data_IF_821517543785
#
_entry.id   IF_821517543785
#
_cell.length_a   1.000
_cell.length_b   1.000
_cell.length_c   1.000
_cell.angle_alpha   90.00
_cell.angle_beta   90.00
_cell.angle_gamma   90.00
#
_symmetry.space_group_name_H-M   'P 1'
#
loop_
_entity.id
_entity.type
_entity.pdbx_description
1 polymer ?
#
# COMPACT_ATOMS: atom_id res chain seq x y z
N UNK A 1 -18.53 -19.49 -16.39
CA UNK A 1 -18.22 -18.29 -15.27
C UNK A 1 -17.16 -18.57 -13.93
N UNK A 2 -16.06 -18.26 -14.15
CA UNK A 2 -14.48 -17.88 -13.64
C UNK A 2 -14.70 -17.57 -12.15
N UNK A 3 -14.98 -17.70 -11.01
CA UNK A 3 -14.43 -17.65 -9.69
C UNK A 3 -13.29 -16.58 -10.00
N UNK A 4 -12.99 -15.39 -10.29
CA UNK A 4 -11.90 -14.80 -9.83
C UNK A 4 -11.39 -14.66 -8.01
N UNK A 5 -10.14 -15.81 -7.97
CA UNK A 5 -10.03 -16.00 -6.81
C UNK A 5 -9.56 -14.66 -5.53
N UNK A 6 -10.75 -14.13 -4.83
CA UNK A 6 -10.22 -13.28 -3.83
C UNK A 6 -8.52 -12.78 -3.58
N UNK A 7 -7.88 -11.97 -3.73
CA UNK A 7 -6.70 -12.02 -2.80
C UNK A 7 -6.91 -12.41 -1.37
N UNK A 8 -5.91 -12.73 -0.75
CA UNK A 8 -6.19 -13.43 0.79
C UNK A 8 -6.78 -12.12 2.11
N UNK A 9 -7.44 -13.07 2.62
CA UNK A 9 -8.01 -12.21 3.59
C UNK A 9 -7.07 -11.59 4.91
N UNK A 10 -7.50 -10.11 4.76
CA UNK A 10 -6.71 -9.50 5.71
C UNK A 10 -7.09 -9.63 6.89
N UNK A 11 -6.54 -10.49 7.46
CA UNK A 11 -7.42 -10.36 9.07
C UNK A 11 -5.63 -9.11 9.46
N UNK A 12 -6.28 -8.56 10.28
CA UNK A 12 -5.58 -7.83 10.95
C UNK A 12 -4.67 -6.16 10.93
N UNK A 13 -5.49 -5.59 9.60
CA UNK A 13 -5.19 -4.56 9.92
C UNK A 13 -6.33 -3.44 9.06
N UNK A 14 -6.75 -2.15 9.53
CA UNK A 14 -7.70 -1.43 8.80
C UNK A 14 -7.14 -0.62 7.47
N UNK A 15 -8.05 -0.30 6.84
CA UNK A 15 -7.53 0.29 6.10
C UNK A 15 -6.77 1.86 6.38
N UNK A 16 -6.67 2.32 7.20
CA UNK A 16 -5.64 3.40 7.26
C UNK A 16 -4.61 2.78 7.97
N UNK A 17 -4.39 1.73 8.95
CA UNK A 17 -3.34 0.74 8.76
C UNK A 17 -2.41 0.14 7.44
N UNK A 18 -3.42 0.03 6.41
CA UNK A 18 -2.73 -0.05 5.19
C UNK A 18 -1.72 1.10 4.69
N UNK A 19 -2.79 1.97 4.47
CA UNK A 19 -2.51 3.23 3.94
C UNK A 19 -1.37 3.84 4.27
N UNK A 20 -0.93 3.50 5.73
CA UNK A 20 0.53 3.68 6.76
C UNK A 20 1.44 2.63 6.06
N UNK A 21 1.47 1.59 6.22
CA UNK A 21 2.64 0.73 5.91
C UNK A 21 2.73 0.73 4.19
N UNK A 22 2.18 0.98 3.52
CA UNK A 22 2.33 1.60 1.92
C UNK A 22 2.97 2.86 2.29
N UNK A 23 2.80 3.75 2.74
CA UNK A 23 3.51 4.80 2.98
C UNK A 23 4.66 4.43 3.66
N UNK A 24 4.93 3.98 4.70
CA UNK A 24 5.98 4.05 5.61
C UNK A 24 6.86 3.11 5.00
N UNK A 25 6.22 1.82 4.32
CA UNK A 25 7.50 0.69 3.86
C UNK A 25 8.35 1.52 2.31
N UNK A 26 7.68 2.16 1.73
CA UNK A 26 8.18 2.53 0.38
C UNK A 26 8.69 3.92 0.44
N UNK A 27 8.71 4.44 1.71
CA UNK A 27 9.00 5.87 1.87
C UNK A 27 10.58 5.67 2.44
N UNK A 28 11.81 6.34 1.46
CA UNK A 28 13.32 6.38 1.68
C UNK A 28 13.48 7.60 2.06
N UNK A 29 14.40 7.77 2.89
CA UNK A 29 14.56 8.47 3.93
C UNK A 29 16.56 8.68 4.34
N UNK A 30 17.08 9.23 4.35
CA UNK A 30 18.56 9.16 4.25
C UNK A 30 18.55 9.50 5.59
N UNK A 31 20.18 9.66 5.99
CA UNK A 31 20.94 9.96 7.49
C UNK A 31 20.48 10.76 7.86
N UNK A 32 19.73 11.90 7.23
CA UNK A 32 19.69 13.01 7.68
C UNK A 32 18.59 12.99 8.17
N UNK A 33 17.44 12.05 7.85
CA UNK A 33 16.03 11.78 8.07
C UNK A 33 15.09 12.92 7.00
N UNK A 34 15.67 13.49 5.94
CA UNK A 34 14.82 13.52 4.75
C UNK A 34 14.74 13.08 3.94
N UNK A 35 13.54 12.87 3.53
CA UNK A 35 12.65 12.00 2.33
C UNK A 35 13.26 11.79 1.05
N UNK A 36 13.49 11.06 0.10
CA UNK A 36 13.66 11.03 -0.90
C UNK A 36 12.93 10.22 -1.99
N UNK A 37 11.61 9.77 -1.34
CA UNK A 37 10.70 9.88 -2.46
C UNK A 37 9.55 9.76 -2.37
N UNK A 38 8.80 11.01 -1.51
CA UNK A 38 8.08 10.95 -0.85
C UNK A 38 6.74 10.70 -1.53
N UNK A 39 6.83 11.82 -2.91
CA UNK A 39 6.22 11.48 -4.15
C UNK A 39 5.69 10.22 -4.47
N UNK A 40 6.43 9.33 -4.87
CA UNK A 40 6.49 8.08 -4.83
C UNK A 40 5.81 7.04 -3.85
N UNK A 41 5.98 7.46 -2.55
CA UNK A 41 5.54 6.80 -1.74
C UNK A 41 4.36 7.31 -1.22
N UNK A 42 3.83 8.43 -1.89
CA UNK A 42 2.36 9.32 -1.31
C UNK A 42 1.43 8.81 -2.71
N UNK A 43 2.10 8.60 -3.46
CA UNK A 43 1.00 7.92 -4.66
C UNK A 43 0.91 6.17 -4.67
N UNK A 44 2.17 5.45 -4.01
CA UNK A 44 1.56 4.35 -3.88
C UNK A 44 0.24 3.91 -2.73
N UNK A 45 0.41 4.98 -1.61
CA UNK A 45 -0.59 4.53 -1.09
C UNK A 45 -1.87 5.68 -1.80
N UNK A 46 -1.87 6.59 -2.11
CA UNK A 46 -2.93 6.84 -2.93
C UNK A 46 -3.84 5.83 -3.80
N UNK A 47 -3.05 4.90 -4.66
CA UNK A 47 -3.46 3.91 -5.36
C UNK A 47 -4.44 2.62 -4.65
N UNK A 48 -3.75 2.55 -3.30
CA UNK A 48 -4.31 1.93 -2.24
C UNK A 48 -6.10 2.65 -1.96
N UNK A 49 -6.18 4.00 -1.63
CA UNK A 49 -7.40 4.79 -0.97
C UNK A 49 -8.05 4.43 -2.82
N UNK A 50 -7.47 4.63 -3.81
CA UNK A 50 -8.25 4.80 -5.30
C UNK A 50 -9.27 3.09 -4.90
N UNK A 51 -8.19 2.13 -4.53
CA UNK A 51 -8.92 0.82 -5.04
C UNK A 51 -10.07 0.37 -4.07
N UNK A 52 -10.64 1.18 -3.17
CA UNK A 52 -11.48 1.21 -2.01
C UNK A 52 -12.56 2.14 -2.57
N UNK A 53 -12.45 3.00 -3.46
CA UNK A 53 -13.13 3.99 -3.87
C UNK A 53 -14.12 3.85 -5.55
N UNK A 54 -12.93 3.24 -6.19
CA UNK A 54 -13.48 2.66 -7.52
C UNK A 54 -12.75 1.42 -7.91
N UNK A 55 -13.88 0.36 -8.00
CA UNK A 55 -14.24 -1.27 -8.00
C UNK A 55 -13.22 -1.72 -9.40
N UNK A 56 -13.71 -0.60 -9.91
CA UNK A 56 -12.82 -1.17 -11.73
C UNK A 56 -11.60 -0.55 -11.56
N UNK A 57 -10.96 0.16 -10.87
CA UNK A 57 -9.49 0.47 -10.70
C UNK A 57 -8.22 -0.72 -10.16
N UNK A 58 -7.84 -1.05 -11.23
CA UNK A 58 -6.22 -2.02 -10.96
C UNK A 58 -4.99 -1.47 -10.67
N UNK A 59 -4.09 -1.69 -9.83
CA UNK A 59 -3.16 -0.92 -9.20
C UNK A 59 -1.84 -1.62 -10.08
N UNK A 60 -1.34 -1.14 -10.76
CA UNK A 60 -0.36 -1.32 -11.71
C UNK A 60 0.94 -0.86 -11.74
N UNK A 61 2.14 -1.44 -11.39
CA UNK A 61 1.91 -2.57 -10.71
C UNK A 61 1.38 -2.92 -9.18
N UNK A 62 0.96 -4.48 -9.38
CA UNK A 62 0.23 -4.99 -8.06
C UNK A 62 1.37 -4.35 -7.00
N UNK A 63 0.91 -4.14 -5.52
CA UNK A 63 1.43 -4.08 -4.54
C UNK A 63 2.37 -5.44 -4.28
N UNK A 64 3.77 -5.23 -4.05
CA UNK A 64 4.64 -6.19 -3.78
C UNK A 64 4.29 -6.91 -2.55
N UNK A 65 4.41 -7.52 -1.30
CA UNK A 65 4.33 -7.90 -0.20
C UNK A 65 4.76 -7.61 0.84
N UNK A 66 6.17 -7.00 0.67
CA UNK A 66 6.53 -5.72 1.68
C UNK A 66 6.05 -4.21 2.07
N UNK A 67 5.59 -3.95 0.72
CA UNK A 67 4.50 -2.53 0.36
C UNK A 67 3.45 -3.19 1.64
N UNK A 68 3.08 -3.93 1.75
CA UNK A 68 1.74 -4.09 2.62
C UNK A 68 2.06 -4.62 4.33
N UNK A 69 3.10 -5.13 4.22
CA UNK A 69 3.51 -5.70 5.52
C UNK A 69 3.07 -4.58 7.09
N UNK A 70 2.57 -5.07 8.00
CA UNK A 70 2.43 -4.25 8.76
C UNK A 70 3.74 -4.55 9.95
N UNK A 71 4.92 -4.01 10.40
CA UNK A 71 5.64 -3.80 11.58
C UNK A 71 5.20 -3.37 12.94
N UNK A 72 5.46 -4.03 13.77
CA UNK A 72 4.85 -4.27 15.15
C UNK A 72 5.66 -2.54 15.64
N UNK A 73 5.25 -2.10 17.16
CA UNK A 73 6.21 -1.37 17.84
C UNK A 73 7.70 -2.22 18.00
#
# INVERSE_FOLDING_TARGET
MAMKASPAPCTFGSDLEMVFAIFANVLEVDEGGQTLNDGDARYRAAQWVRALCDPDYQVEPPFEAWETELHGP
#
